data_IF_758985415658
#
_entry.id   IF_758985415658
#
_cell.length_a   1.000
_cell.length_b   1.000
_cell.length_c   1.000
_cell.angle_alpha   90.00
_cell.angle_beta   90.00
_cell.angle_gamma   90.00
#
_symmetry.space_group_name_H-M   'P 1'
#
loop_
_entity.id
_entity.type
_entity.pdbx_description
1 polymer ?
#
# COMPACT_ATOMS: atom_id res chain seq x y z
N UNK A 1 9.61 4.02 2.23
CA UNK A 1 10.85 4.81 2.84
C UNK A 1 11.26 4.20 4.22
N UNK A 2 12.22 3.54 4.43
CA UNK A 2 12.58 3.54 5.81
C UNK A 2 12.50 4.17 6.94
N UNK A 3 12.17 3.76 7.77
CA UNK A 3 12.13 4.73 9.34
C UNK A 3 13.23 5.18 10.12
N UNK A 4 14.44 4.95 9.56
CA UNK A 4 15.69 5.71 9.90
C UNK A 4 16.26 6.08 8.77
N UNK A 5 15.83 6.25 7.84
CA UNK A 5 16.18 7.14 6.87
C UNK A 5 15.19 8.51 5.81
N UNK A 6 14.35 8.31 6.74
CA UNK A 6 13.29 9.20 6.59
C UNK A 6 13.77 10.79 6.37
N UNK A 7 14.05 11.59 6.65
CA UNK A 7 14.83 12.65 6.56
C UNK A 7 15.87 12.46 5.32
N UNK A 8 16.71 11.76 4.85
CA UNK A 8 17.45 11.51 3.79
C UNK A 8 16.16 11.41 2.99
N UNK A 9 14.97 10.21 2.85
CA UNK A 9 15.22 9.79 1.87
C UNK A 9 13.49 11.05 1.38
N UNK A 10 13.13 11.43 2.40
CA UNK A 10 12.19 12.54 2.10
C UNK A 10 12.86 13.99 0.68
N UNK A 11 14.27 13.69 0.58
CA UNK A 11 15.00 14.38 -0.60
C UNK A 11 14.34 14.06 -1.32
N UNK A 12 13.88 13.20 -1.90
CA UNK A 12 13.65 12.83 -3.30
C UNK A 12 11.97 12.60 -3.48
N UNK A 13 11.14 12.70 -2.43
CA UNK A 13 10.31 13.14 -1.96
C UNK A 13 9.85 15.16 -2.92
N UNK A 14 10.63 15.67 -1.83
CA UNK A 14 10.57 17.24 -2.31
C UNK A 14 10.84 17.60 -3.80
N UNK A 15 11.40 16.60 -4.82
CA UNK A 15 11.62 16.65 -6.19
C UNK A 15 10.23 16.94 -6.94
N UNK A 16 8.76 16.35 -6.17
CA UNK A 16 7.54 15.88 -6.76
C UNK A 16 6.88 17.44 -6.00
N UNK A 17 7.50 17.87 -5.02
CA UNK A 17 7.10 19.47 -4.46
C UNK A 17 5.96 18.55 -2.87
N UNK A 18 6.27 17.52 -2.73
CA UNK A 18 5.61 17.34 -1.74
C UNK A 18 6.71 16.98 -0.65
N UNK A 19 6.46 17.41 0.86
CA UNK A 19 7.26 17.04 2.14
C UNK A 19 6.24 16.82 3.08
N UNK A 20 6.83 16.93 4.32
CA UNK A 20 6.46 16.93 5.35
C UNK A 20 6.96 18.23 6.34
N UNK A 21 6.14 18.89 6.98
CA UNK A 21 6.64 19.73 7.90
C UNK A 21 7.37 19.66 8.96
N UNK A 22 8.41 19.92 9.67
CA UNK A 22 9.34 20.04 10.37
C UNK A 22 8.17 19.37 12.05
N UNK A 23 7.38 19.87 12.07
CA UNK A 23 5.83 19.33 12.96
C UNK A 23 5.75 17.93 12.74
N UNK A 24 5.27 17.54 12.15
CA UNK A 24 4.93 16.20 11.17
C UNK A 24 5.55 15.15 11.40
N UNK A 25 7.40 15.58 10.56
CA UNK A 25 8.29 14.78 10.82
C UNK A 25 8.95 14.22 12.23
N UNK A 26 8.73 14.93 12.80
CA UNK A 26 8.91 14.59 14.75
C UNK A 26 7.97 13.84 15.10
N UNK A 27 6.75 14.03 15.02
CA UNK A 27 5.62 13.30 15.35
C UNK A 27 5.23 12.13 15.14
N UNK A 28 5.63 11.51 13.67
CA UNK A 28 5.99 10.75 12.44
C UNK A 28 7.19 9.49 13.28
N UNK A 29 7.98 10.24 13.79
CA UNK A 29 9.16 9.23 14.09
C UNK A 29 8.98 8.89 15.22
N UNK A 30 8.64 9.51 16.13
CA UNK A 30 8.13 9.53 17.99
C UNK A 30 6.88 8.13 17.58
N UNK A 31 5.69 8.27 16.38
CA UNK A 31 4.91 7.34 16.44
C UNK A 31 5.14 5.94 15.73
N UNK A 32 6.27 6.17 14.85
CA UNK A 32 6.97 5.18 14.52
C UNK A 32 7.68 4.57 15.21
N UNK A 33 8.71 4.99 16.03
CA UNK A 33 9.45 4.27 17.11
C UNK A 33 8.20 3.65 18.29
N UNK A 34 6.86 3.93 18.81
CA UNK A 34 6.04 3.54 19.47
C UNK A 34 5.90 2.10 18.99
N UNK A 35 5.63 2.16 17.28
CA UNK A 35 4.62 1.29 16.91
C UNK A 35 5.78 0.10 16.86
N UNK A 36 7.39 0.01 16.52
CA UNK A 36 8.08 -0.44 16.47
C UNK A 36 8.73 -1.39 17.88
N UNK A 37 8.00 -0.43 18.59
CA UNK A 37 8.41 -1.06 20.68
C UNK A 37 6.79 -2.21 20.64
N UNK A 38 5.83 -1.24 19.96
CA UNK A 38 4.68 -2.57 20.39
C UNK A 38 4.74 -3.84 19.65
N UNK A 39 5.29 -3.71 18.87
CA UNK A 39 5.34 -4.83 17.91
C UNK A 39 6.34 -5.38 16.69
N UNK A 40 6.82 -6.25 16.67
CA UNK A 40 7.53 -7.04 16.09
C UNK A 40 7.42 -6.80 14.62
N UNK A 41 8.44 -6.18 13.97
CA UNK A 41 8.65 -6.31 12.34
C UNK A 41 10.04 -6.48 12.04
N UNK A 42 10.20 -7.61 10.82
CA UNK A 42 11.71 -7.49 10.47
C UNK A 42 11.89 -6.43 9.52
N UNK A 43 10.90 -5.24 8.62
CA UNK A 43 11.04 -4.15 8.33
C UNK A 43 10.14 -3.38 8.99
N UNK A 44 10.22 -1.77 9.29
CA UNK A 44 9.21 -1.26 9.36
C UNK A 44 9.42 0.30 8.22
N UNK A 45 8.47 0.67 7.93
CA UNK A 45 8.64 1.37 6.53
C UNK A 45 7.60 2.59 6.82
N UNK A 46 7.78 3.68 6.03
CA UNK A 46 6.96 4.86 5.69
C UNK A 46 6.62 4.67 4.84
N UNK A 47 5.02 4.67 4.42
CA UNK A 47 4.52 4.34 2.91
C UNK A 47 3.98 5.86 2.16
N UNK A 48 3.99 6.69 3.40
CA UNK A 48 2.94 7.86 2.70
C UNK A 48 1.85 8.38 3.54
N UNK A 49 1.73 9.07 2.60
CA UNK A 49 -0.07 10.35 3.21
C UNK A 49 -0.86 9.97 2.19
N UNK A 50 -2.21 10.22 2.60
CA UNK A 50 -3.24 10.59 1.81
C UNK A 50 -3.64 11.76 2.53
N UNK A 51 -4.29 12.67 1.49
CA UNK A 51 -4.33 14.25 1.96
C UNK A 51 -5.95 14.36 2.32
N UNK A 52 -6.55 14.19 3.13
CA UNK A 52 -7.74 14.69 3.87
C UNK A 52 -8.04 16.18 3.78
N UNK A 53 -9.80 16.68 3.88
CA UNK A 53 -9.89 17.82 3.84
C UNK A 53 -10.06 18.63 5.01
N UNK A 54 -9.77 17.59 6.44
CA UNK A 54 -9.78 18.08 7.84
C UNK A 54 -8.62 17.76 8.03
N UNK A 55 -8.43 16.36 7.94
CA UNK A 55 -7.24 15.64 8.64
C UNK A 55 -6.32 14.65 7.12
N UNK A 56 -4.86 15.06 7.31
CA UNK A 56 -4.42 13.73 6.40
C UNK A 56 -4.12 12.58 6.99
N UNK A 57 -4.20 10.86 6.29
CA UNK A 57 -3.76 9.98 6.84
C UNK A 57 -2.29 9.75 6.38
N UNK A 58 -1.72 9.51 7.77
CA UNK A 58 -0.18 9.01 7.54
C UNK A 58 -0.23 7.20 7.79
N UNK A 59 0.37 6.41 6.69
CA UNK A 59 0.72 5.20 6.69
C UNK A 59 1.45 4.28 6.88
N UNK A 60 2.01 3.47 7.50
CA UNK A 60 2.81 2.53 8.22
C UNK A 60 2.86 1.15 6.97
N UNK A 61 4.15 0.58 7.26
CA UNK A 61 3.95 -0.80 6.43
C UNK A 61 5.04 -1.53 7.51
N UNK A 62 4.09 -2.73 7.95
CA UNK A 62 5.00 -3.56 8.89
C UNK A 62 5.73 -5.05 7.84
N UNK A 63 6.49 -4.85 7.85
CA UNK A 63 7.00 -6.23 6.64
C UNK A 63 8.02 -7.36 7.33
N UNK A 64 6.81 -8.49 7.38
CA UNK A 64 7.74 -9.86 8.00
C UNK A 64 8.39 -10.45 6.95
N UNK A 65 9.53 -10.66 6.92
CA UNK A 65 10.14 -11.91 5.78
C UNK A 65 9.99 -13.29 6.54
N UNK A 66 10.45 -13.19 7.21
CA UNK A 66 10.64 -14.84 8.20
C UNK A 66 9.06 -15.51 8.74
N UNK A 67 9.31 -16.75 8.05
CA UNK A 67 7.78 -18.16 7.81
C UNK A 67 7.14 -17.75 6.87
N UNK A 68 7.28 -16.75 5.85
CA UNK A 68 6.29 -16.47 4.75
C UNK A 68 7.30 -17.10 3.73
N UNK A 69 6.59 -18.15 3.05
CA UNK A 69 6.43 -18.75 1.87
C UNK A 69 6.39 -17.84 0.14
N UNK A 70 7.52 -17.47 -0.63
CA UNK A 70 7.32 -16.89 -1.50
C UNK A 70 7.51 -15.58 -0.89
N UNK A 71 6.66 -14.92 -0.33
CA UNK A 71 6.27 -13.00 -0.48
C UNK A 71 6.04 -12.63 0.96
N UNK A 72 6.70 -11.82 1.51
CA UNK A 72 6.41 -10.82 3.08
C UNK A 72 5.14 -10.87 3.27
N UNK A 73 4.75 -10.88 4.56
CA UNK A 73 3.38 -10.66 5.05
C UNK A 73 3.89 -8.82 5.18
N UNK A 74 2.48 -8.31 4.48
CA UNK A 74 2.17 -6.62 4.66
C UNK A 74 1.50 -6.68 5.67
N UNK A 75 1.66 -6.21 6.92
CA UNK A 75 0.46 -5.28 7.43
C UNK A 75 0.39 -3.65 7.62
N UNK A 76 -0.71 -3.32 7.61
CA UNK A 76 -0.87 -1.69 7.09
C UNK A 76 -1.57 -1.70 8.49
N UNK A 77 -0.51 -0.22 8.58
CA UNK A 77 -0.95 0.67 9.66
C UNK A 77 -1.57 2.37 9.22
N UNK A 78 -2.10 3.10 9.62
CA UNK A 78 -2.86 3.80 10.04
C UNK A 78 -2.28 5.06 10.94
N UNK A 79 -2.57 6.62 10.60
CA UNK A 79 -2.95 7.05 11.77
C UNK A 79 -3.05 8.90 11.16
N UNK A 80 -4.59 9.37 11.86
CA UNK A 80 -4.62 10.69 11.61
C UNK A 80 -4.34 11.73 12.41
N UNK A 81 -3.16 11.37 13.31
CA UNK A 81 -3.34 12.37 14.57
C UNK A 81 -2.09 12.55 15.03
N UNK A 82 -1.21 11.72 14.14
CA UNK A 82 0.52 11.48 14.37
C UNK A 82 0.78 10.67 15.63
N UNK A 83 -0.18 10.35 16.49
CA UNK A 83 0.18 9.83 17.99
C UNK A 83 0.25 8.45 18.22
N UNK A 84 -0.38 8.01 17.66
CA UNK A 84 -0.28 6.20 17.69
C UNK A 84 -1.11 5.80 16.26
N UNK A 85 0.23 4.81 16.05
CA UNK A 85 -0.44 3.76 14.76
C UNK A 85 -1.81 2.88 14.99
N UNK A 86 -2.73 2.73 14.40
CA UNK A 86 -4.23 1.45 14.60
C UNK A 86 -3.61 0.57 13.27
N UNK A 87 -4.13 -0.71 13.44
CA UNK A 87 -4.12 -1.42 12.38
C UNK A 87 -5.34 -1.17 11.46
N UNK A 88 -4.92 -1.15 10.00
CA UNK A 88 -5.80 -1.13 9.26
C UNK A 88 -6.74 -2.24 9.16
N UNK A 89 -8.11 -1.68 8.60
CA UNK A 89 -9.22 -3.21 9.22
C UNK A 89 -8.80 -4.20 7.44
N UNK A 90 -9.27 -5.20 7.82
CA UNK A 90 -9.27 -6.08 6.63
C UNK A 90 -10.16 -5.97 5.74
N UNK A 91 -10.37 -6.59 4.40
CA UNK A 91 -10.69 -5.92 3.09
C UNK A 91 -11.64 -6.94 2.82
N UNK A 92 -13.08 -6.20 2.78
CA UNK A 92 -14.17 -6.68 2.92
C UNK A 92 -14.66 -6.87 0.95
N UNK A 93 -14.46 -8.15 0.69
CA UNK A 93 -14.63 -8.10 -1.28
C UNK A 93 -15.73 -7.70 -1.68
N UNK A 94 -16.94 -7.64 -1.18
CA UNK A 94 -18.12 -7.68 -1.29
C UNK A 94 -18.29 -5.83 -1.47
N UNK A 95 -17.83 -4.64 -1.09
CA UNK A 95 -17.42 -3.20 -1.30
C UNK A 95 -16.52 -3.22 -2.18
N UNK A 96 -15.60 -3.72 -3.01
CA UNK A 96 -14.88 -3.66 -3.64
C UNK A 96 -15.02 -2.73 -4.92
N UNK A 97 -16.44 -3.08 -5.54
CA UNK A 97 -16.64 -2.47 -7.21
C UNK A 97 -17.30 -1.09 -6.23
N UNK A 98 -17.98 -0.96 -5.40
CA UNK A 98 -18.68 0.34 -4.67
C UNK A 98 -16.95 1.14 -4.12
N UNK A 99 -16.39 0.78 -3.65
CA UNK A 99 -14.61 1.79 -3.61
C UNK A 99 -14.44 1.83 -4.70
N UNK A 100 -14.73 1.45 -5.89
CA UNK A 100 -13.64 1.39 -7.05
C UNK A 100 -14.64 3.17 -7.63
N UNK A 101 -16.07 3.32 -7.15
CA UNK A 101 -16.76 4.39 -7.65
C UNK A 101 -16.64 5.62 -6.93
N UNK A 102 -16.24 5.47 -5.87
CA UNK A 102 -15.63 6.88 -4.93
C UNK A 102 -14.60 7.18 -5.73
N UNK A 103 -14.90 8.54 -5.55
CA UNK A 103 -13.97 9.50 -6.42
C UNK A 103 -13.86 10.98 -5.39
N UNK A 104 -14.58 11.09 -4.81
CA UNK A 104 -14.75 11.79 -3.26
C UNK A 104 -13.01 12.15 -3.08
N UNK A 105 -12.80 13.17 -2.18
CA UNK A 105 -11.45 13.16 -1.22
C UNK A 105 -11.78 12.58 -0.39
N UNK A 106 -10.70 11.93 0.71
CA UNK A 106 -10.98 11.61 2.16
C UNK A 106 -10.92 12.84 3.07
N UNK A 107 -12.23 12.85 4.04
CA UNK A 107 -12.11 13.65 5.28
C UNK A 107 -11.61 13.66 6.20
N UNK A 108 -10.38 12.64 6.33
CA UNK A 108 -9.78 12.64 7.71
C UNK A 108 -9.90 12.13 8.91
N UNK A 109 -11.84 11.76 8.64
CA UNK A 109 -12.56 10.97 9.95
C UNK A 109 -12.65 9.25 9.71
N UNK A 110 -11.90 8.85 10.44
CA UNK A 110 -11.62 7.47 10.41
C UNK A 110 -13.10 6.92 10.59
N UNK A 111 -13.98 7.15 11.58
CA UNK A 111 -15.25 6.59 11.88
C UNK A 111 -16.44 7.04 10.95
N UNK A 112 -16.16 7.70 9.74
CA UNK A 112 -17.25 8.21 9.17
C UNK A 112 -17.57 7.27 8.23
N UNK A 113 -18.94 7.03 8.29
CA UNK A 113 -19.79 6.25 7.41
C UNK A 113 -19.98 6.83 6.27
N UNK A 114 -19.31 5.78 5.11
CA UNK A 114 -19.59 6.42 3.85
C UNK A 114 -20.54 5.23 3.23
N UNK A 115 -21.62 3.89 3.49
CA UNK A 115 -22.45 3.23 3.17
C UNK A 115 -22.90 3.27 4.51
N UNK A 116 -24.78 2.83 4.52
CA UNK A 116 -25.51 1.89 5.94
C UNK A 116 -25.96 1.01 5.43
N UNK A 117 -25.74 0.26 5.56
CA UNK A 117 -26.18 -1.62 5.17
C UNK A 117 -27.40 -1.10 5.76
N UNK A 118 -28.07 -0.51 6.79
CA UNK A 118 -29.43 -0.83 7.14
C UNK A 118 -30.47 0.36 6.82
N UNK A 119 -30.94 0.05 5.32
CA UNK A 119 -31.36 0.71 4.30
C UNK A 119 -31.36 0.24 2.81
N UNK A 120 -31.71 -1.13 2.07
CA UNK A 120 -32.53 -0.71 1.17
C UNK A 120 -33.23 0.28 0.43
N UNK A 121 -33.73 1.05 -0.66
CA UNK A 121 -34.31 1.51 -0.70
C UNK A 121 -35.75 2.11 -0.14
N UNK A 122 -36.07 3.19 0.29
CA UNK A 122 -37.14 3.63 0.79
C UNK A 122 -37.18 5.18 1.62
N UNK A 123 -37.77 5.75 0.87
CA UNK A 123 -38.76 7.03 1.88
C UNK A 123 -38.98 6.94 2.84
N UNK A 124 -38.50 7.46 4.06
CA UNK A 124 -39.42 8.14 5.25
C UNK A 124 -38.27 8.80 6.35
N UNK A 125 -38.47 9.84 7.29
CA UNK A 125 -38.19 10.33 8.03
C UNK A 125 -37.01 9.60 9.37
N UNK A 126 -36.48 10.34 9.68
CA UNK A 126 -34.87 9.76 10.71
C UNK A 126 -35.68 9.07 12.03
N UNK A 127 -35.40 8.17 12.85
CA UNK A 127 -35.90 7.16 13.77
C UNK A 127 -34.91 6.76 14.42
N UNK A 128 -34.63 7.97 15.59
CA UNK A 128 -33.92 7.27 16.99
C UNK A 128 -32.83 6.13 17.24
N UNK A 129 -31.75 6.51 18.03
CA UNK A 129 -30.63 5.82 17.93
C UNK A 129 -31.15 4.80 19.07
N UNK A 130 -30.33 3.78 18.39
CA UNK A 130 -30.87 2.51 19.22
C UNK A 130 -30.28 1.96 20.54
N UNK A 131 -30.97 1.43 21.39
CA UNK A 131 -30.36 1.17 22.55
C UNK A 131 -30.25 0.04 22.84
N UNK A 132 -29.26 -0.47 23.80
CA UNK A 132 -28.51 -1.87 23.75
C UNK A 132 -28.62 -3.24 24.31
N UNK A 133 -30.01 -3.23 24.91
CA UNK A 133 -31.09 -4.17 25.48
C UNK A 133 -32.41 -4.87 24.80
N UNK A 134 -31.99 -5.60 24.13
CA UNK A 134 -33.25 -6.52 24.12
C UNK A 134 -32.78 -7.79 23.55
N UNK A 135 -33.16 -9.58 23.44
CA UNK A 135 -32.52 -10.04 23.47
C UNK A 135 -32.70 -11.19 22.40
N UNK A 136 -31.45 -11.94 21.89
CA UNK A 136 -31.14 -12.82 20.90
C UNK A 136 -32.09 -13.49 20.28
N UNK A 137 -33.11 -13.54 19.18
CA UNK A 137 -34.26 -14.30 18.75
C UNK A 137 -33.28 -15.61 17.96
N UNK A 138 -33.44 -16.37 18.70
CA UNK A 138 -32.69 -17.94 18.34
C UNK A 138 -33.56 -18.60 17.11
N UNK A 139 -33.52 -18.41 16.02
CA UNK A 139 -34.10 -18.82 14.59
C UNK A 139 -33.48 -20.35 14.86
N UNK A 140 -33.94 -21.37 15.50
CA UNK A 140 -33.95 -23.05 15.26
C UNK A 140 -34.62 -23.33 13.95
N UNK A 141 -33.68 -23.18 12.89
CA UNK A 141 -34.15 -24.37 11.97
C UNK A 141 -33.09 -25.46 11.90
N UNK A 142 -33.78 -26.84 11.95
CA UNK A 142 -33.45 -27.97 11.99
C UNK A 142 -33.38 -28.73 10.17
N UNK A 143 -32.06 -27.99 9.29
CA UNK A 143 -31.55 -29.19 8.60
C UNK A 143 -30.30 -28.77 8.49
N UNK A 144 -29.23 -29.63 8.07
CA UNK A 144 -27.91 -29.85 8.04
C UNK A 144 -27.22 -29.92 6.44
N UNK A 145 -26.95 -28.22 6.62
CA UNK A 145 -26.10 -27.82 5.89
C UNK A 145 -25.69 -26.41 6.07
N UNK A 146 -23.85 -26.47 6.37
CA UNK A 146 -22.91 -25.39 6.31
C UNK A 146 -23.73 -24.26 6.92
N UNK A 147 -23.89 -23.47 8.39
CA UNK A 147 -24.50 -22.27 8.21
C UNK A 147 -23.11 -21.55 7.96
N UNK A 148 -23.05 -20.53 6.72
CA UNK A 148 -21.68 -19.58 6.61
C UNK A 148 -22.48 -18.59 7.13
N UNK A 149 -21.58 -18.33 8.83
CA UNK A 149 -22.27 -17.22 9.53
C UNK A 149 -22.21 -16.04 9.14
N UNK A 150 -22.80 -15.72 8.36
CA UNK A 150 -22.48 -13.98 7.83
C UNK A 150 -22.02 -13.40 9.04
N UNK A 151 -21.15 -12.88 8.81
CA UNK A 151 -20.96 -11.47 10.10
C UNK A 151 -21.71 -10.25 10.43
N UNK A 152 -22.38 -9.77 11.43
CA UNK A 152 -23.26 -9.24 11.18
C UNK A 152 -22.94 -7.92 10.09
N UNK A 153 -23.85 -7.13 9.35
CA UNK A 153 -23.67 -6.26 8.47
C UNK A 153 -23.11 -4.47 9.46
N UNK A 154 -22.07 -5.04 9.02
CA UNK A 154 -20.96 -3.66 9.35
C UNK A 154 -20.92 -2.31 8.47
N UNK A 155 -21.13 -1.24 8.75
CA UNK A 155 -21.54 0.21 8.30
C UNK A 155 -20.11 0.24 7.43
N UNK A 156 -19.99 0.34 6.43
CA UNK A 156 -18.35 0.86 5.47
C UNK A 156 -17.94 2.01 5.93
N UNK A 157 -16.91 2.26 6.82
CA UNK A 157 -16.21 3.03 7.09
C UNK A 157 -15.61 3.79 6.05
N UNK A 158 -15.03 5.32 6.51
CA UNK A 158 -14.17 5.77 5.60
C UNK A 158 -12.68 5.19 6.12
N UNK A 159 -12.65 4.24 7.34
CA UNK A 159 -11.12 3.37 7.02
C UNK A 159 -11.42 2.62 6.81
N UNK A 160 -12.50 2.02 6.59
CA UNK A 160 -12.28 0.90 5.17
C UNK A 160 -12.16 1.40 3.77
N UNK A 161 -12.66 2.37 3.36
CA UNK A 161 -12.28 2.69 2.32
C UNK A 161 -11.17 2.97 2.06
N UNK A 162 -9.92 3.95 3.49
CA UNK A 162 -8.80 3.97 3.18
C UNK A 162 -8.09 2.94 2.86
N UNK A 163 -8.32 1.47 3.47
CA UNK A 163 -7.86 0.69 3.71
C UNK A 163 -7.42 -0.55 1.89
N UNK A 164 -8.51 -0.39 1.33
CA UNK A 164 -8.92 -0.40 -0.12
C UNK A 164 -7.75 0.26 -0.98
N UNK A 165 -7.86 1.31 -0.28
CA UNK A 165 -6.99 2.50 -1.60
C UNK A 165 -5.56 2.15 -1.39
N UNK A 166 -5.06 2.16 0.02
CA UNK A 166 -3.64 1.61 0.31
C UNK A 166 -3.18 0.55 -0.01
N UNK A 167 -4.35 -0.61 -0.17
CA UNK A 167 -3.50 -1.51 -0.66
C UNK A 167 -3.93 -2.25 -2.55
N UNK A 168 -4.39 -0.71 -2.98
CA UNK A 168 -4.69 -1.39 -4.19
C UNK A 168 -3.35 -0.18 -5.13
N UNK A 169 -3.22 0.74 -4.81
CA UNK A 169 -1.96 1.62 -4.48
C UNK A 169 -0.79 0.72 -4.62
N UNK A 170 -0.56 -0.13 -3.38
CA UNK A 170 0.65 -1.09 -2.85
C UNK A 170 0.55 -2.21 -4.15
N UNK A 171 -0.44 -2.55 -4.40
CA UNK A 171 -0.63 -3.41 -4.95
C UNK A 171 -0.28 -3.42 -6.46
N UNK A 172 -0.73 -2.29 -6.88
CA UNK A 172 -0.39 -1.68 -8.51
C UNK A 172 0.89 -0.35 -9.28
N UNK A 173 1.27 -0.33 -7.59
CA UNK A 173 2.74 0.75 -7.70
C UNK A 173 3.70 0.24 -6.77
N UNK A 174 3.88 -0.85 -5.49
CA UNK A 174 5.18 -0.75 -4.78
C UNK A 174 6.00 -1.52 -6.12
N UNK A 175 6.78 -0.89 -5.79
CA UNK A 175 8.69 -1.33 -6.58
C UNK A 175 9.86 -1.61 -5.70
N UNK A 176 10.55 -2.19 -6.53
CA UNK A 176 12.15 -2.46 -6.23
C UNK A 176 12.89 -2.33 -7.49
N UNK A 177 14.30 -2.27 -7.36
CA UNK A 177 15.17 -2.35 -8.76
C UNK A 177 15.60 -3.92 -8.60
N UNK A 178 15.52 -4.14 -9.76
CA UNK A 178 15.88 -5.78 -9.80
C UNK A 178 17.22 -6.14 -9.57
N UNK A 179 17.53 -7.11 -8.40
CA UNK A 179 18.28 -7.68 -7.48
C UNK A 179 18.66 -7.37 -6.65
N UNK A 180 17.64 -6.14 -5.77
CA UNK A 180 17.15 -5.74 -4.75
C UNK A 180 17.41 -6.65 -3.47
N UNK A 181 16.02 -8.26 -3.81
CA UNK A 181 15.91 -9.03 -3.13
C UNK A 181 16.53 -10.36 -4.16
N UNK A 182 16.19 -11.40 -2.94
CA UNK A 182 16.94 -12.88 -3.54
C UNK A 182 15.76 -13.50 -2.86
N UNK A 183 15.80 -15.03 -3.05
CA UNK A 183 14.77 -16.19 -2.76
C UNK A 183 16.24 -17.11 -2.12
N UNK A 184 15.73 -17.68 -1.03
CA UNK A 184 16.24 -18.17 -0.18
C UNK A 184 15.97 -19.62 -0.44
N UNK A 185 17.09 -20.86 -0.07
CA UNK A 185 16.26 -22.15 -0.44
C UNK A 185 15.24 -22.90 0.32
N UNK A 186 14.54 -21.99 1.46
CA UNK A 186 13.59 -21.87 2.04
C UNK A 186 12.44 -21.48 1.24
N UNK A 187 12.31 -21.23 -0.02
CA UNK A 187 11.65 -20.00 -0.38
C UNK A 187 11.02 -18.96 0.49
N UNK A 188 12.13 -17.98 0.75
CA UNK A 188 11.93 -17.31 2.29
C UNK A 188 12.54 -15.75 0.79
N UNK A 189 11.74 -14.75 0.58
CA UNK A 189 12.46 -13.70 0.18
C UNK A 189 13.23 -12.72 1.44
N UNK A 190 14.48 -12.44 1.12
CA UNK A 190 15.17 -11.78 1.79
C UNK A 190 16.07 -10.35 1.04
N UNK A 191 16.43 -9.39 1.36
CA UNK A 191 17.12 -8.04 1.06
C UNK A 191 18.45 -9.05 0.68
N UNK A 192 18.80 -8.23 -0.58
CA UNK A 192 20.21 -9.34 -1.13
C UNK A 192 21.20 -8.32 -0.73
N UNK A 193 21.90 -8.69 0.48
CA UNK A 193 23.12 -8.65 0.99
C UNK A 193 24.32 -7.96 -0.29
N UNK A 194 24.86 -8.43 -1.47
CA UNK A 194 25.45 -8.38 -2.84
C UNK A 194 24.77 -7.22 -3.19
N UNK A 195 23.86 -6.72 -3.54
CA UNK A 195 23.19 -5.41 -4.22
C UNK A 195 24.13 -4.66 -4.07
N UNK A 196 24.78 -3.67 -5.10
CA UNK A 196 25.32 -3.05 -4.90
C UNK A 196 24.58 -1.44 -5.26
N UNK A 197 23.05 -1.73 -6.26
CA UNK A 197 22.24 -0.98 -7.05
C UNK A 197 23.04 -0.66 -8.25
N UNK A 198 21.86 -0.44 -9.05
CA UNK A 198 21.77 -0.33 -10.20
C UNK A 198 23.17 0.78 -10.87
N UNK A 199 23.53 0.30 -12.18
CA UNK A 199 24.60 1.19 -12.66
C UNK A 199 23.65 2.73 -13.08
N UNK A 200 24.73 3.72 -13.57
CA UNK A 200 24.23 4.93 -13.88
C UNK A 200 23.04 4.31 -15.45
N UNK A 201 23.65 3.47 -16.11
CA UNK A 201 22.91 3.16 -17.31
C UNK A 201 21.82 2.30 -17.29
N UNK A 202 21.74 1.34 -16.82
CA UNK A 202 20.40 0.61 -16.12
C UNK A 202 19.62 1.07 -15.32
N UNK A 203 20.11 2.03 -14.33
CA UNK A 203 18.85 2.76 -13.62
C UNK A 203 18.34 3.49 -14.36
N UNK A 204 18.70 4.05 -15.61
CA UNK A 204 17.54 4.89 -16.54
C UNK A 204 16.73 4.21 -17.53
N UNK A 205 16.57 2.79 -17.07
CA UNK A 205 15.85 1.99 -17.54
C UNK A 205 14.87 1.34 -16.93
N UNK A 206 13.49 1.59 -17.34
CA UNK A 206 12.46 1.06 -16.68
C UNK A 206 12.52 -0.38 -16.68
N UNK A 207 12.74 -1.18 -17.08
CA UNK A 207 13.23 -2.70 -17.13
C UNK A 207 13.78 -2.98 -16.51
N UNK A 208 14.54 -2.58 -15.16
CA UNK A 208 15.48 -2.76 -14.34
C UNK A 208 14.82 -2.40 -12.39
N UNK A 209 13.16 -2.40 -13.12
CA UNK A 209 12.34 -2.23 -11.69
C UNK A 209 11.35 -2.97 -11.79
N UNK A 210 11.05 -3.54 -11.13
CA UNK A 210 9.94 -4.53 -10.49
C UNK A 210 8.81 -4.72 -10.02
N UNK A 211 7.71 -4.93 -9.84
CA UNK A 211 6.95 -4.65 -8.83
C UNK A 211 7.13 -5.35 -7.58
N UNK A 212 6.90 -4.86 -6.56
CA UNK A 212 6.83 -5.46 -5.19
C UNK A 212 5.44 -6.03 -4.81
N UNK A 213 5.32 -7.11 -5.01
CA UNK A 213 4.47 -7.87 -5.02
C UNK A 213 4.16 -9.12 -5.04
N UNK A 214 3.53 -10.21 -4.94
CA UNK A 214 3.34 -11.81 -5.85
C UNK A 214 2.74 -11.60 -7.42
N UNK A 215 3.78 -12.13 -8.05
CA UNK A 215 3.90 -12.00 -9.26
C UNK A 215 2.12 -12.31 -10.03
N UNK A 216 1.97 -12.28 -10.93
CA UNK A 216 0.98 -12.03 -11.44
C UNK A 216 0.97 -13.29 -12.80
N UNK A 217 2.11 -12.38 -13.58
CA UNK A 217 2.29 -12.72 -14.75
C UNK A 217 2.20 -14.46 -14.74
N UNK A 218 1.43 -15.39 -15.60
CA UNK A 218 1.98 -17.12 -15.55
C UNK A 218 3.18 -16.94 -15.58
N UNK A 219 4.13 -16.39 -16.55
CA UNK A 219 5.36 -16.93 -16.59
C UNK A 219 6.56 -16.56 -15.53
N UNK A 220 5.84 -15.34 -14.68
CA UNK A 220 6.96 -15.32 -13.88
C UNK A 220 6.59 -16.22 -12.39
N UNK A 221 5.29 -16.49 -12.47
CA UNK A 221 4.88 -17.36 -11.57
C UNK A 221 5.49 -18.89 -11.21
N UNK A 222 5.21 -19.43 -13.00
CA UNK A 222 6.04 -20.28 -13.34
C UNK A 222 7.34 -20.43 -12.84
N UNK A 223 7.91 -19.56 -13.17
CA UNK A 223 9.40 -18.91 -12.66
C UNK A 223 9.79 -19.42 -11.34
N UNK A 224 8.84 -18.81 -10.22
CA UNK A 224 9.25 -18.83 -8.98
C UNK A 224 8.97 -20.37 -7.85
N UNK A 225 7.80 -21.19 -9.26
CA UNK A 225 7.66 -22.14 -8.98
C UNK A 225 9.20 -23.45 -9.08
N UNK A 226 9.85 -22.69 -9.98
CA UNK A 226 10.97 -23.71 -10.59
C UNK A 226 12.07 -23.57 -9.23
N UNK A 227 12.99 -24.69 -9.37
CA UNK A 227 14.32 -25.07 -8.36
C UNK A 227 14.90 -24.07 -8.83
N UNK A 228 15.29 -23.55 -9.68
CA UNK A 228 16.31 -22.50 -10.16
C UNK A 228 15.94 -21.15 -9.81
N UNK A 229 14.84 -20.98 -9.69
CA UNK A 229 14.19 -19.77 -9.00
C UNK A 229 15.32 -18.77 -8.15
N UNK A 230 16.05 -19.40 -7.41
CA UNK A 230 17.25 -19.15 -5.95
C UNK A 230 18.33 -18.18 -7.26
N UNK A 231 18.75 -18.54 -8.08
CA UNK A 231 19.71 -17.67 -8.89
C UNK A 231 18.85 -16.77 -9.73
N UNK A 232 18.05 -16.45 -9.37
CA UNK A 232 17.07 -15.32 -10.45
C UNK A 232 16.94 -14.00 -9.43
N UNK A 233 17.17 -12.74 -10.33
CA UNK A 233 16.70 -11.85 -9.52
C UNK A 233 15.85 -11.41 -10.11
N UNK A 234 15.61 -11.06 -11.31
CA UNK A 234 14.14 -10.86 -12.15
C UNK A 234 12.82 -11.82 -12.09
N UNK A 235 12.62 -11.77 -11.08
CA UNK A 235 11.30 -13.11 -10.40
C UNK A 235 9.78 -12.09 -10.24
N UNK A 236 10.06 -10.76 -10.14
CA UNK A 236 8.66 -10.35 -10.05
C UNK A 236 8.29 -9.93 -11.29
N UNK A 237 6.78 -9.11 -11.40
CA UNK A 237 6.40 -8.75 -12.65
C UNK A 237 7.37 -7.36 -13.02
N UNK A 238 7.22 -7.16 -14.48
CA UNK A 238 8.11 -6.11 -14.97
C UNK A 238 7.11 -4.94 -14.55
N UNK A 239 7.33 -3.91 -14.71
CA UNK A 239 6.68 -2.32 -14.48
C UNK A 239 5.90 -1.70 -16.10
N UNK A 240 5.97 -2.93 -17.17
CA UNK A 240 4.91 -3.21 -18.28
C UNK A 240 3.32 -3.11 -18.16
N UNK A 241 2.98 -2.54 -17.03
CA UNK A 241 1.39 -2.68 -16.84
C UNK A 241 0.45 -1.92 -18.10
N UNK A 242 -0.64 -1.56 -17.82
CA UNK A 242 -1.46 -1.17 -18.93
C UNK A 242 -2.24 0.21 -17.83
N UNK A 243 -2.92 1.16 -18.63
CA UNK A 243 -2.25 1.65 -20.10
C UNK A 243 -0.66 2.16 -20.48
N UNK A 244 -0.14 1.54 -21.65
CA UNK A 244 1.02 2.13 -21.62
C UNK A 244 1.63 3.17 -21.79
N UNK A 245 2.82 3.76 -21.14
CA UNK A 245 2.89 5.14 -21.02
C UNK A 245 2.48 5.59 -18.99
N UNK A 246 1.79 5.05 -18.69
CA UNK A 246 1.51 5.10 -17.09
C UNK A 246 2.38 5.27 -16.64
N UNK A 247 3.88 4.64 -16.90
CA UNK A 247 4.98 4.77 -15.76
C UNK A 247 6.28 6.06 -16.39
N UNK A 248 6.48 6.74 -15.73
CA UNK A 248 7.40 8.38 -16.11
C UNK A 248 9.02 8.03 -15.36
N UNK A 249 9.97 7.40 -16.03
CA UNK A 249 10.96 7.42 -14.93
C UNK A 249 11.85 8.80 -16.02
N UNK A 250 12.61 9.59 -15.24
CA UNK A 250 13.11 10.77 -14.72
C UNK A 250 14.88 10.47 -14.29
N UNK A 251 15.62 11.06 -14.46
CA UNK A 251 16.85 11.22 -13.83
C UNK A 251 17.26 12.74 -13.69
N UNK A 252 17.89 12.78 -12.73
CA UNK A 252 18.43 14.25 -12.55
C UNK A 252 19.68 14.46 -13.73
N UNK A 253 19.79 15.73 -13.87
CA UNK A 253 21.56 15.89 -14.90
C UNK A 253 22.17 15.27 -14.97
N UNK A 254 22.53 14.47 -13.35
CA UNK A 254 23.87 13.72 -12.79
C UNK A 254 23.36 12.54 -13.10
N UNK A 255 22.47 11.88 -13.54
CA UNK A 255 21.75 10.35 -13.48
C UNK A 255 21.74 9.83 -12.27
N UNK A 256 22.93 10.53 -11.41
CA UNK A 256 22.55 9.75 -10.17
C UNK A 256 20.86 9.19 -9.35
N UNK A 257 20.38 10.12 -9.78
CA UNK A 257 19.00 9.96 -8.60
C UNK A 257 17.84 9.87 -9.68
N UNK A 258 17.11 8.26 -10.03
CA UNK A 258 16.09 8.70 -10.43
C UNK A 258 14.63 8.38 -9.83
N UNK A 259 13.56 8.92 -10.14
CA UNK A 259 12.57 8.72 -9.89
C UNK A 259 11.64 8.40 -10.77
N UNK A 260 10.55 7.50 -10.14
CA UNK A 260 9.80 6.77 -11.51
C UNK A 260 8.69 7.23 -10.65
N UNK A 261 7.32 7.92 -11.50
CA UNK A 261 6.19 8.09 -11.34
C UNK A 261 5.08 7.28 -11.70
N UNK A 262 4.14 6.86 -11.06
CA UNK A 262 3.02 6.49 -11.62
C UNK A 262 1.70 7.80 -11.69
N UNK A 263 1.61 7.73 -12.77
CA UNK A 263 0.44 8.66 -13.90
C UNK A 263 -1.04 8.11 -13.06
N UNK A 264 -1.22 6.73 -13.18
CA UNK A 264 -2.35 6.25 -13.04
C UNK A 264 -3.09 6.52 -11.36
N UNK A 265 -1.32 6.37 -10.22
CA UNK A 265 -1.98 7.00 -9.50
C UNK A 265 -1.35 8.56 -8.99
N UNK A 266 -1.57 9.49 -9.38
CA UNK A 266 -1.10 10.57 -8.94
C UNK A 266 -0.50 10.70 -7.52
N UNK A 267 0.92 11.00 -7.29
CA UNK A 267 1.16 10.88 -6.28
C UNK A 267 2.65 10.02 -5.80
N UNK A 268 1.94 8.57 -6.39
CA UNK A 268 3.05 7.47 -6.13
C UNK A 268 4.48 8.06 -6.95
N UNK A 269 5.48 7.79 -5.95
CA UNK A 269 6.69 8.04 -6.73
C UNK A 269 7.73 6.62 -6.03
N UNK A 270 8.40 6.27 -6.75
CA UNK A 270 9.96 5.71 -7.04
C UNK A 270 11.11 5.95 -6.52
N UNK A 271 12.00 6.00 -5.82
CA UNK A 271 13.30 6.78 -6.31
C UNK A 271 14.12 4.94 -5.88
N UNK A 272 15.22 5.63 -6.72
CA UNK A 272 16.31 4.78 -6.50
C UNK A 272 17.70 5.68 -6.85
N UNK A 273 18.96 5.73 -5.97
CA UNK A 273 20.05 6.13 -6.25
C UNK A 273 21.02 5.52 -6.88
N UNK A 274 21.64 5.43 -8.10
CA UNK A 274 22.21 4.89 -8.61
C UNK A 274 23.50 4.42 -8.36
N UNK A 275 24.70 3.14 -8.23
CA UNK A 275 25.41 2.45 -7.91
C UNK A 275 25.28 3.06 -6.10
N UNK A 276 23.96 2.70 -5.40
CA UNK A 276 23.77 2.51 -4.03
C UNK A 276 22.64 1.78 -3.74
N UNK A 277 22.56 0.98 -2.49
CA UNK A 277 21.52 -0.16 -1.62
C UNK A 277 20.12 1.50 -1.32
N UNK A 278 20.52 2.60 -1.78
CA UNK A 278 19.40 3.44 -1.39
C UNK A 278 18.15 3.14 -2.78
N UNK A 279 17.18 3.12 -2.68
CA UNK A 279 15.66 2.74 -2.94
C UNK A 279 14.33 3.10 -2.09
N UNK A 280 13.62 3.15 -2.77
CA UNK A 280 12.38 3.20 -1.58
C UNK A 280 11.52 3.48 -2.22
N UNK A 281 10.20 3.89 -2.05
CA UNK A 281 8.90 4.20 -2.88
C UNK A 281 7.87 4.84 -1.23
N UNK A 282 7.21 5.82 -1.85
CA UNK A 282 6.07 6.71 -1.40
C UNK A 282 5.05 7.06 -1.83
N UNK A 283 4.04 7.14 -1.02
CA UNK A 283 2.73 8.11 -2.30
C UNK A 283 2.70 9.06 -1.21
N UNK A 284 2.43 10.15 -2.13
CA UNK A 284 1.48 11.36 -1.50
C UNK A 284 0.83 12.12 -1.53
N UNK A 285 -0.88 12.29 -1.95
CA UNK A 285 -1.75 12.19 -2.88
C UNK A 285 -3.17 12.47 -2.12
N UNK A 286 -4.06 12.40 -2.65
CA UNK A 286 -5.54 12.41 -2.15
C UNK A 286 -6.17 11.02 -2.33
N UNK A 287 -5.51 9.66 -2.90
CA UNK A 287 -5.94 8.46 -2.92
C UNK A 287 -6.88 8.12 -4.20
N UNK A 288 -6.97 9.14 -4.53
CA UNK A 288 -8.12 8.78 -6.46
C UNK A 288 -7.08 8.71 -7.78
N UNK A 289 -8.12 7.45 -7.71
CA UNK A 289 -7.69 6.63 -9.68
C UNK A 289 -7.20 7.85 -10.17
N UNK A 290 -6.81 7.45 -11.28
CA UNK A 290 -6.82 8.82 -12.62
C UNK A 290 -7.53 7.66 -13.72
N UNK A 291 -8.61 7.09 -13.73
CA UNK A 291 -9.38 6.37 -14.65
C UNK A 291 -8.90 7.05 -16.26
N UNK A 292 -9.22 8.55 -16.22
CA UNK A 292 -9.11 9.08 -17.98
C UNK A 292 -7.33 9.18 -18.61
N UNK A 293 -6.34 8.29 -17.61
CA UNK A 293 -4.97 7.84 -18.10
C UNK A 293 -4.59 7.85 -19.76
N UNK A 294 -5.60 6.32 -19.99
CA UNK A 294 -5.57 6.00 -21.70
C UNK A 294 -6.44 7.79 -22.46
N UNK A 295 -6.91 8.66 -22.06
CA UNK A 295 -7.43 9.57 -23.12
C UNK A 295 -6.28 10.99 -22.72
N UNK A 296 -5.21 10.74 -21.67
CA UNK A 296 -4.24 11.82 -21.61
C UNK A 296 -2.66 11.72 -21.85
N UNK A 297 -2.49 10.26 -22.23
CA UNK A 297 -1.37 10.36 -23.04
C UNK A 297 -0.97 9.94 -24.64
#
# INVERSE_FOLDING_TARGET
MEIYRIPEDLRFVNQIGQTLSAEEKIKLEIALIKLSQTQTFDQLLFWGRIEGTVANYYIAIGLNFKNNFEFPHKTFFYTANLKEFQNLPPLNPEYKEQVETFRQLFSGQPEKILINITGEDGDQPPADQPNPDEPQQVVKNDDDSDVEIKPPPKNFLEVDRLAYVVNAIEFECALLPVGAVRLTPTHELRYNDSFEGLSLQEASKISNYQHFRAPQSPNKKALIAQDDALFHYDFFDQLDDHPVGQWSLQTDSSKYQVTIRNLQWPGFLGYHRAGTRIFGYAYFGDGIKNVDLAFQL
#
